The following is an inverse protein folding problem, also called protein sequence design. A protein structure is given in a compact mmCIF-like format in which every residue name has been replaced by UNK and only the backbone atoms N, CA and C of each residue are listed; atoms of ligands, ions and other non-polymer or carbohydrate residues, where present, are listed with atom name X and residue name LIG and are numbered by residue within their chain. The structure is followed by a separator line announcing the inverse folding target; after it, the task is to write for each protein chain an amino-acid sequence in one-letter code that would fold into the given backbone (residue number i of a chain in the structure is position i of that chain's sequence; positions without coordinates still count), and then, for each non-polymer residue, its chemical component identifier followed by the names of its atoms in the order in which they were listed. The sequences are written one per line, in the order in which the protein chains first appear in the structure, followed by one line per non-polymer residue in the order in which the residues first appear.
data_IF_606637621488
#
_entry.id   IF_606637621488
#
_cell.length_a   1.000
_cell.length_b   1.000
_cell.length_c   1.000
_cell.angle_alpha   90.00
_cell.angle_beta   90.00
_cell.angle_gamma   90.00
#
_symmetry.space_group_name_H-M   'P 1'
#
loop_
_entity.id
_entity.type
_entity.pdbx_description
1 polymer ?
#
# COMPACT_ATOMS: atom_id res chain seq x y z
N UNK A 1 -16.58 22.00 -9.86
CA UNK A 1 -15.53 21.27 -9.53
C UNK A 1 -15.48 19.74 -8.67
N UNK A 2 -14.77 18.86 -9.19
CA UNK A 2 -14.93 17.84 -8.59
C UNK A 2 -13.81 17.10 -8.12
N UNK A 3 -13.29 17.01 -6.93
CA UNK A 3 -12.70 16.74 -5.39
C UNK A 3 -11.39 15.75 -6.53
N UNK A 4 -10.51 16.17 -6.70
CA UNK A 4 -9.84 15.39 -7.08
C UNK A 4 -9.09 14.11 -5.99
N UNK A 5 -9.25 14.01 -5.04
CA UNK A 5 -8.84 13.32 -4.00
C UNK A 5 -9.95 12.28 -3.83
N UNK A 6 -11.21 12.86 -4.16
CA UNK A 6 -12.57 11.33 -4.13
C UNK A 6 -12.44 10.99 -5.26
N UNK A 7 -11.87 12.00 -6.47
CA UNK A 7 -12.05 11.16 -7.99
C UNK A 7 -10.67 10.22 -8.00
N UNK A 8 -9.83 10.32 -7.20
CA UNK A 8 -8.36 9.27 -6.71
C UNK A 8 -9.41 8.18 -6.06
N UNK A 9 -9.75 8.31 -4.60
CA UNK A 9 -10.05 7.42 -3.88
C UNK A 9 -11.00 6.45 -4.81
N UNK A 10 -11.89 7.10 -5.63
CA UNK A 10 -13.21 6.33 -5.97
C UNK A 10 -12.39 5.20 -7.24
N UNK A 11 -11.49 6.09 -8.15
CA UNK A 11 -10.65 5.26 -9.16
C UNK A 11 -9.53 4.00 -8.35
N UNK A 12 -8.96 4.40 -6.96
CA UNK A 12 -8.78 2.68 -6.20
C UNK A 12 -9.59 1.93 -5.70
N UNK A 13 -11.18 2.80 -5.43
CA UNK A 13 -12.00 1.48 -5.48
C UNK A 13 -12.40 0.73 -6.55
N UNK A 14 -12.37 1.71 -7.39
CA UNK A 14 -12.65 0.57 -8.94
C UNK A 14 -11.52 0.03 -9.72
N UNK A 15 -10.10 -0.33 -8.93
CA UNK A 15 -8.78 -0.70 -9.58
C UNK A 15 -8.28 -0.27 -10.73
N UNK A 16 -9.06 1.10 -10.77
CA UNK A 16 -8.57 1.84 -12.15
C UNK A 16 -7.34 2.28 -12.29
N UNK A 17 -6.43 1.88 -11.98
CA UNK A 17 -4.84 1.94 -12.33
C UNK A 17 -4.60 2.99 -13.04
N UNK A 18 -4.48 3.15 -14.58
CA UNK A 18 -4.65 4.13 -15.24
C UNK A 18 -5.05 5.49 -15.24
N UNK A 19 -6.54 5.06 -14.60
CA UNK A 19 -6.97 6.68 -13.75
C UNK A 19 -6.04 7.08 -13.04
N UNK A 20 -5.87 6.53 -11.86
CA UNK A 20 -4.66 7.07 -10.92
C UNK A 20 -3.43 7.32 -11.73
N UNK A 21 -2.76 6.68 -12.71
CA UNK A 21 -1.73 6.77 -12.96
C UNK A 21 -1.79 8.46 -13.77
N UNK A 22 -2.51 8.85 -14.22
CA UNK A 22 -2.23 10.21 -14.96
C UNK A 22 -2.86 11.27 -14.29
N UNK A 23 -3.65 10.75 -12.74
CA UNK A 23 -4.32 11.87 -11.94
C UNK A 23 -2.80 11.78 -11.28
N UNK A 24 -2.15 11.20 -10.49
CA UNK A 24 -0.85 11.58 -10.25
C UNK A 24 0.25 12.24 -10.63
N UNK A 25 0.14 12.14 -11.89
CA UNK A 25 1.32 12.42 -12.95
C UNK A 25 0.93 14.14 -13.53
N UNK A 26 -0.36 14.35 -13.23
CA UNK A 26 -0.93 15.35 -14.10
C UNK A 26 -1.41 16.73 -12.97
N UNK A 27 -1.88 15.84 -11.95
CA UNK A 27 -2.32 16.44 -10.51
C UNK A 27 -1.43 16.53 -9.67
N UNK A 28 -0.22 16.32 -9.56
CA UNK A 28 0.61 15.72 -8.03
C UNK A 28 0.71 16.60 -7.31
N UNK A 29 0.82 17.44 -7.76
CA UNK A 29 0.90 18.64 -6.84
C UNK A 29 -0.26 19.14 -5.43
N UNK A 30 -1.46 18.46 -5.96
CA UNK A 30 -2.60 18.50 -5.32
C UNK A 30 -2.96 17.04 -4.56
N UNK A 31 -2.61 15.98 -5.61
CA UNK A 31 -2.59 14.66 -4.75
C UNK A 31 -1.55 13.89 -4.27
N UNK A 32 -0.26 14.28 -4.41
CA UNK A 32 0.86 13.36 -4.14
C UNK A 32 0.71 13.35 -2.67
N UNK A 33 0.45 14.28 -1.55
CA UNK A 33 -0.09 14.18 -0.13
C UNK A 33 -0.81 13.21 0.55
N UNK A 34 -1.68 12.75 -0.41
CA UNK A 34 -2.82 11.55 -0.13
C UNK A 34 -2.44 10.22 -0.88
N UNK A 35 -1.27 10.67 -1.56
CA UNK A 35 -0.33 9.01 -2.60
C UNK A 35 -0.81 8.01 -1.40
N UNK A 36 -0.75 7.57 -0.03
CA UNK A 36 -0.57 6.93 0.85
C UNK A 36 -2.06 6.17 0.94
N UNK A 37 -2.91 7.06 1.27
CA UNK A 37 -4.36 7.18 2.00
C UNK A 37 -5.08 6.49 0.53
N UNK A 38 -4.59 7.23 -0.52
CA UNK A 38 -5.45 6.93 -1.87
C UNK A 38 -4.92 5.13 -2.52
N UNK A 39 -3.94 5.10 -2.24
CA UNK A 39 -3.64 3.57 -2.27
C UNK A 39 -4.31 2.70 -1.36
N UNK A 40 -4.16 2.85 0.04
CA UNK A 40 -5.31 1.97 0.85
C UNK A 40 -6.51 1.94 0.41
N UNK A 41 -6.93 2.70 -0.78
CA UNK A 41 -8.27 2.36 -1.21
C UNK A 41 -8.63 1.46 -2.27
N UNK A 42 -7.43 0.53 -2.84
CA UNK A 42 -7.70 -0.24 -3.59
C UNK A 42 -7.97 -1.36 -2.95
N UNK A 43 -9.29 -2.21 -3.48
CA UNK A 43 -10.08 -3.52 -2.88
C UNK A 43 -8.13 -4.29 -2.25
N UNK A 44 -8.90 -5.36 -1.70
CA UNK A 44 -7.55 -6.25 -0.85
C UNK A 44 -7.42 -7.15 -1.53
N UNK A 45 -8.81 -7.88 -2.65
CA UNK A 45 -8.43 -8.87 -3.61
C UNK A 45 -7.77 -8.63 -4.91
N UNK A 46 -7.34 -6.96 -4.90
CA UNK A 46 -6.58 -6.61 -6.25
C UNK A 46 -5.57 -7.13 -6.06
N UNK A 47 -4.64 -7.87 -7.21
CA UNK A 47 -3.23 -8.08 -7.30
C UNK A 47 -2.58 -6.87 -6.87
N UNK A 48 -1.41 -6.84 -5.98
CA UNK A 48 -0.84 -5.59 -6.18
C UNK A 48 0.15 -5.51 -7.24
N UNK A 49 0.21 -6.62 -8.32
CA UNK A 49 1.54 -6.52 -9.43
C UNK A 49 0.57 -5.56 -10.30
N UNK A 50 -0.51 -5.70 -10.15
CA UNK A 50 -1.71 -4.49 -11.20
C UNK A 50 -1.46 -2.98 -10.88
N UNK A 51 -0.91 -2.69 -9.90
CA UNK A 51 -1.11 -1.01 -9.29
C UNK A 51 0.64 -1.13 -8.96
N UNK A 52 1.66 -1.93 -9.08
CA UNK A 52 2.81 -1.94 -8.66
C UNK A 52 3.63 -0.81 -9.22
N UNK A 53 3.78 0.11 -10.12
CA UNK A 53 4.00 0.88 -10.46
C UNK A 53 3.59 2.58 -10.05
N UNK A 54 2.55 2.29 -9.33
CA UNK A 54 2.32 3.30 -8.14
C UNK A 54 2.32 3.57 -7.09
N UNK A 55 3.36 2.17 -6.53
CA UNK A 55 3.46 2.09 -5.33
C UNK A 55 4.84 2.53 -5.20
N UNK A 56 5.00 3.27 -3.88
CA UNK A 56 6.46 4.06 -3.78
C UNK A 56 7.75 2.90 -3.45
N UNK A 57 8.67 3.94 -4.13
CA UNK A 57 10.05 2.89 -4.03
C UNK A 57 11.15 3.96 -3.45
N UNK A 58 12.06 2.90 -2.66
CA UNK A 58 13.10 3.67 -2.39
C UNK A 58 14.59 3.81 -3.11
N UNK A 59 15.52 4.50 -3.05
CA UNK A 59 16.72 4.52 -3.67
C UNK A 59 17.79 5.17 -2.91
N UNK A 60 19.23 4.91 -3.11
CA UNK A 60 20.27 5.45 -2.27
C UNK A 60 20.45 6.96 -3.23
N UNK A 61 20.48 8.30 -2.40
CA UNK A 61 20.80 9.27 -2.99
C UNK A 61 21.85 9.67 -1.87
N UNK A 62 22.97 10.16 -2.44
CA UNK A 62 23.59 10.90 -1.70
C UNK A 62 24.28 10.59 -0.62
N UNK A 63 24.07 9.07 -0.31
CA UNK A 63 24.49 8.08 0.81
C UNK A 63 22.94 8.35 1.85
N UNK A 64 22.16 8.44 1.42
CA UNK A 64 21.28 8.56 2.37
C UNK A 64 20.18 7.66 1.19
N UNK A 65 19.37 7.09 2.05
CA UNK A 65 17.99 6.29 1.51
C UNK A 65 16.65 7.13 1.65
N UNK A 66 16.44 7.71 0.17
CA UNK A 66 14.93 8.55 0.36
C UNK A 66 14.26 7.93 -0.96
N UNK A 67 12.79 7.89 -0.78
CA UNK A 67 11.55 7.74 -1.11
C UNK A 67 11.90 8.96 -2.46
N UNK A 68 11.67 7.28 -3.75
CA UNK A 68 12.05 8.34 -4.84
C UNK A 68 10.40 9.19 -4.98
N UNK A 69 10.66 10.49 -5.70
CA UNK A 69 9.76 11.48 -5.88
C UNK A 69 8.57 11.00 -7.00
N UNK A 70 7.52 11.35 -7.51
CA UNK A 70 6.86 10.84 -8.31
C UNK A 70 7.11 11.68 -9.83
N UNK A 71 6.95 11.01 -10.91
CA UNK A 71 7.54 11.82 -11.93
C UNK A 71 6.45 12.93 -12.25
N UNK A 72 5.97 14.16 -11.87
CA UNK A 72 5.19 14.97 -12.57
C UNK A 72 5.45 15.16 -13.90
N UNK A 73 4.26 15.44 -14.35
CA UNK A 73 3.96 16.34 -15.46
C UNK A 73 3.20 17.71 -15.38
N UNK A 74 3.27 18.55 -16.91
CA UNK A 74 2.58 19.34 -17.03
C UNK A 74 2.08 19.41 -18.26
N UNK A 75 0.58 19.81 -18.45
CA UNK A 75 -0.39 20.09 -19.93
C UNK A 75 0.42 20.68 -20.77
N UNK A 76 0.87 21.74 -19.87
CA UNK A 76 1.15 23.50 -20.40
C UNK A 76 1.37 24.54 -19.65
N UNK A 77 2.03 25.69 -20.01
CA UNK A 77 2.48 26.27 -18.76
C UNK A 77 1.28 26.78 -18.23
N UNK A 78 0.56 27.18 -17.23
CA UNK A 78 0.02 28.25 -16.51
C UNK A 78 -0.71 29.32 -17.07
N UNK A 79 -1.71 29.37 -17.10
CA UNK A 79 -2.16 30.39 -17.71
C UNK A 79 -2.18 32.05 -16.64
N UNK A 80 -2.03 33.23 -16.87
CA UNK A 80 -1.98 34.08 -15.90
C UNK A 80 -3.16 33.86 -14.88
N UNK A 81 -4.55 33.23 -15.43
CA UNK A 81 -5.50 33.71 -14.54
C UNK A 81 -5.64 31.90 -13.16
N UNK A 82 -4.71 31.27 -13.69
CA UNK A 82 -4.40 30.26 -12.86
C UNK A 82 -3.37 30.38 -11.97
N UNK A 83 -2.76 31.32 -11.94
CA UNK A 83 -1.49 31.49 -10.37
C UNK A 83 -2.23 31.95 -9.52
N UNK A 84 -1.79 31.99 -8.45
CA UNK A 84 -2.55 31.85 -6.79
C UNK A 84 -2.91 33.12 -6.51
N UNK A 85 -2.21 34.38 -6.99
CA UNK A 85 -3.20 35.69 -6.74
C UNK A 85 -4.68 35.27 -7.36
N UNK A 86 -5.06 34.85 -8.28
CA UNK A 86 -6.33 34.78 -8.93
C UNK A 86 -7.27 33.43 -8.82
N UNK A 87 -6.49 32.36 -8.26
CA UNK A 87 -7.29 31.33 -7.54
C UNK A 87 -8.06 31.91 -6.14
N UNK A 88 -7.13 32.31 -5.36
CA UNK A 88 -7.73 33.46 -3.88
C UNK A 88 -8.95 34.10 -4.43
N UNK A 89 -9.00 34.83 -5.49
CA UNK A 89 -9.85 35.54 -5.95
C UNK A 89 -11.22 34.80 -5.74
N UNK A 90 -11.37 34.03 -7.00
CA UNK A 90 -12.01 33.20 -7.12
C UNK A 90 -13.06 32.23 -6.37
N UNK A 91 -12.25 31.75 -5.38
CA UNK A 91 -12.38 30.49 -4.57
C UNK A 91 -11.75 30.86 -3.00
N UNK A 92 -12.39 31.81 -2.37
CA UNK A 92 -11.96 32.11 -0.84
C UNK A 92 -11.82 31.27 0.07
N UNK A 93 -12.19 29.94 -0.17
CA UNK A 93 -12.92 28.97 0.91
C UNK A 93 -12.03 27.64 -0.10
N UNK A 94 -10.98 27.60 0.48
CA UNK A 94 -9.93 26.33 0.07
C UNK A 94 -10.45 25.23 1.52
N UNK A 95 -11.93 25.35 1.21
CA UNK A 95 -12.07 23.95 1.98
C UNK A 95 -11.24 22.93 1.37
N UNK A 96 -10.84 22.16 2.70
CA UNK A 96 -9.99 20.97 2.79
C UNK A 96 -10.25 19.46 1.89
N UNK A 97 -11.14 19.72 0.77
CA UNK A 97 -11.59 18.82 -0.11
C UNK A 97 -11.93 17.34 0.28
N UNK A 98 -10.26 17.15 0.67
CA UNK A 98 -9.71 16.39 1.58
C UNK A 98 -10.40 15.41 3.09
N UNK A 99 -11.51 16.22 3.49
CA UNK A 99 -11.77 16.05 4.92
C UNK A 99 -12.90 15.24 4.47
N UNK A 100 -13.61 15.13 3.35
CA UNK A 100 -14.36 13.68 2.97
C UNK A 100 -13.67 12.56 2.96
N UNK A 101 -12.63 12.23 2.47
CA UNK A 101 -11.74 11.33 2.94
C UNK A 101 -11.36 10.26 4.02
N UNK A 102 -11.12 11.78 5.34
CA UNK A 102 -10.53 11.23 6.19
C UNK A 102 -12.11 11.30 7.04
N UNK A 103 -12.91 11.99 7.09
CA UNK A 103 -14.26 11.28 7.47
C UNK A 103 -14.50 9.64 6.96
N UNK A 104 -14.81 9.19 6.54
CA UNK A 104 -14.78 7.58 6.19
C UNK A 104 -13.67 6.99 6.87
N UNK A 105 -12.22 7.46 6.80
CA UNK A 105 -11.70 6.65 6.98
C UNK A 105 -10.29 7.34 8.04
N UNK A 106 -10.58 7.67 9.40
CA UNK A 106 -9.96 8.78 9.68
C UNK A 106 -8.15 8.57 9.90
N UNK A 107 -8.45 6.91 10.04
CA UNK A 107 -7.05 5.82 10.32
C UNK A 107 -5.73 6.09 9.45
N UNK A 108 -6.35 6.83 8.00
CA UNK A 108 -5.51 6.93 7.26
C UNK A 108 -4.91 8.22 7.06
N UNK A 109 -5.21 9.41 7.88
CA UNK A 109 -4.78 10.40 8.03
C UNK A 109 -3.58 10.78 8.30
N UNK A 110 -2.62 9.90 9.30
CA UNK A 110 -1.67 9.79 9.68
C UNK A 110 -0.69 8.88 8.17
N UNK A 111 -0.72 8.62 7.45
CA UNK A 111 -0.31 8.83 5.95
C UNK A 111 -0.08 9.64 5.29
N UNK A 112 -1.35 10.78 5.34
CA UNK A 112 -1.38 12.00 4.78
C UNK A 112 0.07 12.85 4.67
N UNK A 113 1.11 13.17 3.86
CA UNK A 113 2.60 13.60 3.82
C UNK A 113 2.54 14.24 2.25
N UNK A 114 3.11 15.67 2.26
CA UNK A 114 4.28 16.30 1.32
C UNK A 114 5.40 15.50 1.40
N UNK A 115 6.32 15.58 2.04
CA UNK A 115 7.26 14.86 1.76
C UNK A 115 6.99 13.47 2.72
N UNK A 116 7.26 11.88 1.70
CA UNK A 116 7.23 10.67 2.17
C UNK A 116 8.54 10.49 3.07
N UNK A 117 8.42 9.87 3.98
CA UNK A 117 9.72 9.22 4.51
C UNK A 117 9.53 7.80 4.51
N UNK A 118 10.79 7.20 4.84
CA UNK A 118 11.17 5.61 4.42
C UNK A 118 10.65 4.89 5.56
N UNK A 119 10.50 5.52 6.69
CA UNK A 119 9.86 5.13 8.32
C UNK A 119 7.44 4.92 7.84
N UNK A 120 7.24 6.30 7.24
CA UNK A 120 6.47 6.34 7.09
C UNK A 120 5.46 5.16 5.67
N UNK A 121 6.41 5.21 4.89
CA UNK A 121 6.32 4.11 3.84
C UNK A 121 6.45 2.57 4.23
N UNK A 122 7.55 2.45 5.26
CA UNK A 122 7.48 0.83 5.58
C UNK A 122 6.59 0.83 6.44
N UNK A 123 5.69 1.76 7.31
CA UNK A 123 4.47 1.26 8.13
C UNK A 123 3.33 1.05 7.43
N UNK A 124 3.19 1.99 6.14
CA UNK A 124 2.50 1.68 5.38
C UNK A 124 1.94 0.16 5.04
N UNK A 125 3.44 -0.33 3.81
CA UNK A 125 3.20 -1.35 3.61
C UNK A 125 2.73 -2.98 4.65
N UNK A 126 3.50 -2.54 6.24
CA UNK A 126 3.01 -3.38 6.67
C UNK A 126 1.61 -3.26 6.92
N UNK A 127 1.03 -2.36 7.41
CA UNK A 127 -0.13 -2.19 7.84
C UNK A 127 -1.21 -2.58 6.54
N UNK A 128 -0.78 -2.26 5.62
CA UNK A 128 -1.49 -2.45 4.13
C UNK A 128 -1.80 -4.13 4.08
N UNK A 129 -0.15 -4.53 4.17
CA UNK A 129 -0.85 -6.28 3.68
C UNK A 129 -1.19 -7.04 5.48
N UNK A 130 -1.36 -6.09 6.08
CA UNK A 130 -1.90 -6.73 7.56
C UNK A 130 -3.27 -6.65 7.10
N UNK A 131 -3.96 -5.44 6.45
CA UNK A 131 -5.05 -5.00 5.84
C UNK A 131 -6.09 -6.29 4.91
N UNK A 132 -5.00 -6.22 3.59
CA UNK A 132 -5.34 -7.39 3.10
C UNK A 132 -5.37 -8.71 3.63
N UNK A 133 -4.80 -9.50 4.55
CA UNK A 133 -4.57 -10.47 4.67
C UNK A 133 -5.64 -10.30 5.52
N UNK A 134 -6.37 -9.29 6.59
CA UNK A 134 -7.38 -9.38 7.69
C UNK A 134 -8.75 -9.58 7.34
N UNK A 135 -8.75 -9.22 5.98
CA UNK A 135 -9.99 -8.70 5.52
C UNK A 135 -10.37 -9.84 4.43
N UNK A 136 -9.28 -10.08 3.75
CA UNK A 136 -9.61 -10.88 2.69
C UNK A 136 -9.09 -12.24 2.37
N UNK A 137 -8.25 -12.57 3.46
CA UNK A 137 -7.67 -13.96 3.89
C UNK A 137 -6.99 -14.53 2.26
N UNK A 138 -6.60 -13.41 1.42
CA UNK A 138 -5.52 -13.59 0.25
C UNK A 138 -4.22 -13.63 0.48
N UNK A 139 -3.39 -14.36 1.22
CA UNK A 139 -2.22 -14.50 1.47
C UNK A 139 -1.08 -14.27 0.78
N UNK A 140 -1.45 -14.73 -0.60
CA UNK A 140 -0.46 -14.37 -1.49
C UNK A 140 -0.96 -12.90 -2.00
N UNK A 141 -2.19 -12.09 -2.17
CA UNK A 141 -1.71 -10.86 -2.53
C UNK A 141 -0.72 -9.92 -1.11
N UNK A 142 -1.36 -10.23 0.26
CA UNK A 142 -0.58 -9.44 1.43
C UNK A 142 0.43 -9.79 0.76
N UNK A 143 1.46 -11.31 0.71
CA UNK A 143 2.69 -11.60 0.35
C UNK A 143 3.26 -10.93 -1.07
N UNK A 144 2.76 -10.44 -2.03
CA UNK A 144 3.28 -10.36 -2.91
C UNK A 144 3.61 -8.67 -3.25
N UNK A 145 2.20 -7.70 -2.41
CA UNK A 145 2.82 -6.17 -1.55
C UNK A 145 4.04 -6.26 -0.56
N UNK A 146 4.57 -6.86 -0.25
CA UNK A 146 5.47 -6.96 0.32
C UNK A 146 6.42 -7.14 0.09
N UNK A 147 6.61 -8.33 -1.31
CA UNK A 147 7.90 -8.45 -2.02
C UNK A 147 8.30 -7.85 -2.82
N UNK A 148 7.14 -6.80 -3.00
CA UNK A 148 6.95 -5.50 -4.26
C UNK A 148 7.73 -4.39 -3.50
N UNK A 149 7.75 -4.23 -2.05
CA UNK A 149 8.33 -3.80 -1.32
C UNK A 149 9.79 -3.62 -1.33
N UNK A 150 10.17 -4.79 -0.78
CA UNK A 150 11.58 -5.43 -0.55
C UNK A 150 12.22 -5.14 -1.74
N UNK A 151 11.96 -5.71 -3.16
CA UNK A 151 12.01 -5.34 -4.42
C UNK A 151 12.29 -3.87 -4.81
N UNK A 152 11.82 -2.70 -4.04
CA UNK A 152 11.84 -1.57 -3.61
C UNK A 152 12.74 -0.58 -3.28
N UNK A 153 13.45 -1.44 -2.75
CA UNK A 153 14.24 -0.87 -1.52
C UNK A 153 13.52 -0.87 -0.44
N UNK A 154 12.75 -0.70 0.12
CA UNK A 154 11.91 -0.75 1.38
C UNK A 154 12.43 -1.07 2.47
N UNK A 155 12.69 -0.96 3.15
CA UNK A 155 13.46 -1.58 4.46
C UNK A 155 12.39 -2.28 5.50
N UNK A 156 12.75 -2.93 6.61
CA UNK A 156 11.86 -3.32 7.26
C UNK A 156 10.93 -4.26 7.23
N UNK A 157 10.72 -4.80 6.14
CA UNK A 157 9.47 -5.83 5.72
C UNK A 157 9.83 -7.42 5.62
N UNK A 158 11.07 -7.99 6.16
CA UNK A 158 11.14 -9.37 5.76
C UNK A 158 11.19 -10.41 6.72
N UNK A 159 10.71 -9.46 8.43
CA UNK A 159 10.30 -10.44 8.99
C UNK A 159 8.54 -10.58 8.62
N UNK A 160 7.89 -9.85 8.27
CA UNK A 160 6.70 -9.91 7.84
C UNK A 160 6.55 -10.63 6.31
N UNK A 161 7.56 -10.49 5.37
CA UNK A 161 7.58 -11.85 4.60
C UNK A 161 8.17 -12.66 5.05
N UNK A 162 8.77 -13.18 5.63
CA UNK A 162 8.44 -14.36 6.38
C UNK A 162 7.68 -15.02 7.12
N UNK A 163 7.10 -14.43 7.44
CA UNK A 163 5.53 -14.77 8.42
C UNK A 163 4.51 -14.99 7.34
N UNK A 164 4.09 -14.27 6.45
CA UNK A 164 3.23 -14.72 5.55
C UNK A 164 3.59 -15.87 4.49
N UNK A 165 5.16 -15.88 3.81
CA UNK A 165 5.28 -17.25 3.65
C UNK A 165 5.19 -18.41 4.22
N UNK A 166 5.09 -18.18 5.44
CA UNK A 166 5.27 -19.29 6.39
C UNK A 166 3.45 -19.27 6.72
N UNK A 167 2.52 -19.15 6.39
CA UNK A 167 1.11 -18.52 6.44
C UNK A 167 0.80 -19.30 5.10
N UNK A 168 1.14 -18.70 3.88
CA UNK A 168 0.71 -19.00 2.72
C UNK A 168 1.01 -20.98 2.50
N UNK A 169 2.13 -21.48 3.28
CA UNK A 169 2.31 -22.69 2.99
C UNK A 169 1.80 -23.47 3.76
N UNK A 170 0.89 -22.66 5.00
CA UNK A 170 -0.17 -23.19 6.10
C UNK A 170 -1.30 -23.54 5.21
N UNK A 171 -1.65 -22.65 4.83
CA UNK A 171 -2.89 -21.78 4.26
C UNK A 171 -3.31 -23.27 2.56
N UNK A 172 -1.84 -22.75 2.03
CA UNK A 172 -2.14 -23.49 0.69
C UNK A 172 -1.49 -24.74 0.58
N UNK A 173 -0.32 -24.88 0.68
CA UNK A 173 0.26 -25.78 0.52
C UNK A 173 0.04 -27.40 1.67
N UNK A 174 0.10 -27.19 2.83
CA UNK A 174 -0.56 -28.01 3.96
C UNK A 174 -1.79 -28.26 4.27
N UNK A 175 -3.03 -27.22 3.82
CA UNK A 175 -3.97 -27.32 4.07
C UNK A 175 -4.38 -27.10 5.75
N UNK A 176 -3.89 -27.28 7.02
CA UNK A 176 -3.98 -27.44 7.57
C UNK A 176 -5.01 -26.51 8.94
N UNK A 177 -4.74 -25.52 8.10
CA UNK A 177 -5.99 -24.52 8.81
C UNK A 177 -6.16 -23.53 7.74
N UNK A 178 -7.45 -23.44 7.23
CA UNK A 178 -7.22 -22.40 5.94
C UNK A 178 -8.01 -21.32 6.84
N UNK A 179 -8.45 -21.04 8.04
CA UNK A 179 -8.70 -20.12 8.88
C UNK A 179 -7.84 -19.20 9.12
N UNK A 180 -6.78 -19.57 9.90
CA UNK A 180 -5.55 -19.40 10.38
C UNK A 180 -4.87 -17.90 9.95
N UNK A 181 -5.16 -16.81 10.79
CA UNK A 181 -4.73 -15.11 10.35
C UNK A 181 -3.04 -15.08 10.61
N UNK A 182 -3.04 -14.02 10.27
CA UNK A 182 -1.61 -13.97 10.04
C UNK A 182 -1.28 -12.90 11.45
N UNK A 183 -2.24 -12.23 12.31
CA UNK A 183 -2.00 -12.17 13.87
C UNK A 183 -2.22 -13.22 14.67
N UNK A 184 -2.24 -14.17 13.93
CA UNK A 184 -2.65 -15.25 15.22
C UNK A 184 -1.30 -16.20 14.76
N UNK A 185 -1.03 -16.12 13.77
CA UNK A 185 0.47 -16.69 13.57
C UNK A 185 1.26 -16.27 14.36
N UNK A 186 1.35 -14.77 14.28
CA UNK A 186 2.58 -14.03 14.52
C UNK A 186 2.59 -13.81 16.23
N UNK A 187 1.58 -14.28 17.41
CA UNK A 187 1.66 -14.55 18.43
C UNK A 187 1.75 -16.30 18.60
N UNK A 188 1.55 -16.86 18.10
CA UNK A 188 2.36 -17.89 18.20
C UNK A 188 4.03 -18.40 18.75
N UNK A 189 4.54 -19.41 19.61
CA UNK A 189 5.34 -19.37 19.66
C UNK A 189 6.15 -20.52 18.46
N UNK A 190 7.40 -20.59 18.01
CA UNK A 190 7.96 -20.79 17.37
C UNK A 190 7.78 -22.84 17.09
N UNK A 191 7.85 -23.07 18.31
CA UNK A 191 7.62 -24.67 18.70
C UNK A 191 5.93 -24.62 17.97
N UNK A 192 4.91 -23.64 18.05
CA UNK A 192 3.70 -24.08 17.64
C UNK A 192 3.39 -24.27 15.69
N UNK A 193 4.18 -23.36 15.32
CA UNK A 193 4.52 -22.91 14.13
C UNK A 193 4.95 -24.29 13.37
N UNK A 194 6.15 -24.60 14.09
CA UNK A 194 6.64 -25.97 13.54
C UNK A 194 5.55 -26.89 13.59
N UNK A 195 4.98 -26.73 14.56
CA UNK A 195 4.12 -28.37 14.59
C UNK A 195 2.78 -27.86 13.47
N UNK A 196 2.21 -26.65 13.50
CA UNK A 196 1.39 -26.98 12.22
C UNK A 196 1.86 -26.99 10.99
N UNK A 197 3.13 -26.92 10.39
CA UNK A 197 4.36 -27.58 9.23
C UNK A 197 3.87 -28.84 9.46
N UNK A 198 4.31 -29.46 10.30
CA UNK A 198 4.59 -30.63 10.32
C UNK A 198 3.25 -31.56 10.19
N UNK A 199 1.95 -30.98 10.52
CA UNK A 199 0.66 -31.81 10.97
C UNK A 199 0.02 -32.97 10.31
N UNK A 200 0.44 -32.86 8.68
CA UNK A 200 0.40 -33.38 7.69
C UNK A 200 1.45 -34.54 7.42
N UNK A 201 2.61 -33.90 7.49
CA UNK A 201 3.99 -35.05 7.19
C UNK A 201 3.63 -36.55 7.34
N UNK A 202 3.72 -37.07 6.58
CA UNK A 202 4.05 -38.43 7.39
C UNK A 202 5.31 -38.90 7.28
N UNK A 203 5.63 -40.06 8.19
CA UNK A 203 7.18 -40.46 8.18
C UNK A 203 7.96 -40.78 6.78
N UNK A 204 7.14 -40.98 6.12
CA UNK A 204 7.83 -41.17 4.59
C UNK A 204 8.16 -40.15 3.69
N UNK A 205 7.65 -38.94 4.16
CA UNK A 205 7.81 -37.71 3.55
C UNK A 205 8.79 -36.68 4.20
N UNK A 206 9.14 -37.29 5.28
CA UNK A 206 10.13 -36.38 6.02
C UNK A 206 10.97 -35.60 5.82
N UNK A 207 11.58 -36.81 4.57
CA UNK A 207 12.74 -36.67 3.63
C UNK A 207 13.27 -35.03 2.48
N UNK A 208 11.50 -35.00 2.06
CA UNK A 208 11.18 -34.26 0.72
C UNK A 208 10.29 -33.19 1.79
N UNK A 209 10.43 -32.50 2.60
CA UNK A 209 9.62 -31.14 3.21
C UNK A 209 10.65 -30.24 4.29
#
# INVERSE_FOLDING_TARGET
NQNIVLSASTYARESNVRGLEILFTYHGSDLLPYRLPVLSNFPETTSPHEYSFLLPEACYRENALEIVPWSEKKHREEDWCEGSACKLIIDPVLQDESEILFDSQPELLKYRATDISINLVTNWYWKRAEEIENYSMQVDCALSLVRLGMERNIPGLRSLCDDLVTLETLVYETGCDITLKLKELQQMENIEKLRLLMSKSSEDRYVKN
#
